data_IF_594060947332
#
_entry.id   IF_594060947332
#
_cell.length_a   1.000
_cell.length_b   1.000
_cell.length_c   1.000
_cell.angle_alpha   90.00
_cell.angle_beta   90.00
_cell.angle_gamma   90.00
#
_symmetry.space_group_name_H-M   'P 1'
#
loop_
_entity.id
_entity.type
_entity.pdbx_description
1 polymer ?
#
# COMPACT_ATOMS: atom_id res chain seq x y z
N UNK A 1 -4.27 -11.03 17.85
CA UNK A 1 -3.23 -11.64 17.33
C UNK A 1 -1.94 -12.08 18.11
N UNK A 2 -1.40 -11.16 18.26
CA UNK A 2 -0.20 -10.44 19.65
C UNK A 2 -0.38 -11.36 20.61
N UNK A 3 -1.38 -11.93 21.77
CA UNK A 3 -1.59 -12.28 22.55
C UNK A 3 -1.31 -13.62 22.36
N UNK A 4 -1.75 -14.52 21.18
CA UNK A 4 -1.74 -16.07 20.91
C UNK A 4 -0.64 -16.29 19.82
N UNK A 5 0.48 -15.45 20.03
CA UNK A 5 1.68 -15.90 19.39
C UNK A 5 2.76 -15.54 20.62
N UNK A 6 4.26 -16.16 20.01
CA UNK A 6 5.27 -15.85 21.13
C UNK A 6 5.88 -14.76 21.47
N UNK A 7 7.21 -14.92 22.26
CA UNK A 7 8.26 -13.25 21.63
C UNK A 7 8.88 -14.02 20.35
N UNK A 8 8.55 -13.07 19.57
CA UNK A 8 9.44 -13.31 18.07
C UNK A 8 8.79 -13.75 17.21
N UNK A 9 7.64 -14.21 17.04
CA UNK A 9 6.47 -14.50 15.80
C UNK A 9 6.05 -12.95 15.31
N UNK A 10 6.45 -12.79 13.83
CA UNK A 10 6.37 -11.52 13.01
C UNK A 10 4.88 -11.80 12.69
N UNK A 11 3.81 -10.37 12.85
CA UNK A 11 2.67 -10.40 12.45
C UNK A 11 2.81 -9.24 11.33
N UNK A 12 2.19 -9.46 10.13
CA UNK A 12 2.40 -8.74 9.08
C UNK A 12 1.08 -8.16 9.03
N UNK A 13 0.46 -7.02 8.38
CA UNK A 13 -0.77 -6.98 7.73
C UNK A 13 -0.31 -6.36 6.02
N UNK A 14 -1.99 -6.97 5.16
CA UNK A 14 -1.46 -6.12 4.19
C UNK A 14 -2.54 -5.67 4.15
N UNK A 15 -2.78 -4.43 3.48
CA UNK A 15 -3.84 -3.55 3.59
C UNK A 15 -3.71 -2.47 2.09
N UNK A 16 -5.16 -2.18 1.44
CA UNK A 16 -5.34 -1.39 0.50
C UNK A 16 -4.93 0.39 1.35
N UNK A 17 -4.25 0.83 -0.13
CA UNK A 17 -4.21 2.67 0.12
C UNK A 17 -4.92 3.17 -0.18
N UNK A 18 -6.42 2.61 -0.90
CA UNK A 18 -7.78 2.92 -0.94
C UNK A 18 -8.35 1.86 -1.98
N UNK A 19 -9.23 2.06 -2.23
CA UNK A 19 -10.56 1.20 -2.60
C UNK A 19 -10.85 1.49 -4.02
N UNK A 20 -10.67 2.61 -4.68
CA UNK A 20 -10.72 3.10 -5.72
C UNK A 20 -12.29 3.06 -6.24
N UNK A 21 -13.04 3.33 -5.24
CA UNK A 21 -14.84 3.78 -5.46
C UNK A 21 -15.16 4.63 -4.80
N UNK A 22 -16.00 5.26 -5.21
CA UNK A 22 -16.96 6.64 -4.67
C UNK A 22 -17.73 6.67 -3.04
N UNK A 23 -16.58 6.99 -2.32
CA UNK A 23 -17.44 7.10 -1.02
C UNK A 23 -16.76 5.09 -0.20
N UNK A 24 -15.89 5.26 -0.88
CA UNK A 24 -15.34 3.93 -0.31
C UNK A 24 -14.16 4.08 0.56
N UNK A 25 -13.26 3.20 1.35
CA UNK A 25 -12.02 3.65 1.63
C UNK A 25 -10.86 4.52 1.13
N UNK A 26 -10.54 5.32 1.54
CA UNK A 26 -9.59 6.04 0.61
C UNK A 26 -7.80 6.47 1.66
N UNK A 27 -7.43 6.92 1.58
CA UNK A 27 -5.90 7.20 1.40
C UNK A 27 -6.17 7.94 3.14
N UNK A 28 -6.67 8.83 3.74
CA UNK A 28 -7.21 9.67 5.07
C UNK A 28 -7.51 8.33 6.08
N UNK A 29 -8.27 7.19 5.64
CA UNK A 29 -8.44 6.02 6.08
C UNK A 29 -7.50 5.28 6.48
N UNK A 30 -6.67 5.08 5.41
CA UNK A 30 -5.50 3.88 5.48
C UNK A 30 -4.62 4.49 6.40
N UNK A 31 -4.25 5.65 6.14
CA UNK A 31 -3.32 6.34 6.98
C UNK A 31 -3.80 6.48 8.72
N UNK A 32 -5.29 6.30 9.30
CA UNK A 32 -5.38 5.80 10.26
C UNK A 32 -5.34 4.74 11.08
N UNK A 33 -5.66 3.55 10.24
CA UNK A 33 -5.36 2.35 10.28
C UNK A 33 -4.23 1.99 10.30
N UNK A 34 -3.09 2.25 9.56
CA UNK A 34 -1.86 1.84 9.58
C UNK A 34 -1.36 2.33 10.80
N UNK A 35 -1.50 3.71 11.42
CA UNK A 35 -0.87 4.02 12.41
C UNK A 35 -1.40 3.67 13.74
N UNK A 36 -2.97 3.23 13.80
CA UNK A 36 -3.77 2.27 14.64
C UNK A 36 -2.93 1.45 14.76
N UNK A 37 -2.00 0.71 13.83
CA UNK A 37 -1.58 -1.26 13.80
C UNK A 37 -0.41 -0.80 14.41
N UNK A 38 0.18 0.22 13.87
CA UNK A 38 1.71 0.47 14.35
C UNK A 38 1.45 0.86 15.75
N UNK A 39 0.63 1.08 16.45
CA UNK A 39 0.64 1.49 17.55
C UNK A 39 -0.22 -0.08 18.59
N UNK A 40 -0.38 -1.13 17.97
CA UNK A 40 -0.49 -2.23 18.38
C UNK A 40 0.84 -3.18 18.15
N UNK A 41 1.55 -2.54 17.88
CA UNK A 41 2.88 -3.62 17.65
C UNK A 41 2.48 -4.58 16.73
N UNK A 42 2.00 -4.09 15.20
CA UNK A 42 2.49 -4.84 14.25
C UNK A 42 3.93 -4.36 13.63
N UNK A 43 4.47 -5.63 12.81
CA UNK A 43 5.89 -5.56 12.35
C UNK A 43 6.02 -5.55 11.38
N UNK A 44 5.38 -5.51 10.14
CA UNK A 44 5.05 -5.09 8.80
C UNK A 44 4.03 -4.39 8.14
N UNK A 45 3.59 -3.75 7.23
CA UNK A 45 2.84 -3.12 6.75
C UNK A 45 3.07 -3.50 5.08
N UNK A 46 2.53 -4.22 4.27
CA UNK A 46 2.48 -4.50 3.25
C UNK A 46 0.77 -3.37 2.30
N UNK A 47 1.64 -2.85 1.73
CA UNK A 47 0.40 -1.86 1.12
C UNK A 47 0.75 -2.43 -0.22
N UNK A 48 -0.93 -2.21 -0.71
CA UNK A 48 -1.25 -2.91 -1.98
C UNK A 48 -2.74 -1.51 -2.38
N UNK A 49 -3.46 -1.67 -3.08
CA UNK A 49 -4.61 -1.32 -3.86
C UNK A 49 -5.07 -2.21 -4.80
N UNK A 50 -6.54 -1.44 -5.18
CA UNK A 50 -7.25 -2.32 -6.33
C UNK A 50 -8.59 -3.04 -5.58
N UNK A 51 -9.40 -3.45 -6.05
CA UNK A 51 -10.37 -4.13 -5.54
C UNK A 51 -10.95 -5.52 -6.66
N UNK A 52 -11.66 -6.36 -6.44
CA UNK A 52 -11.88 -7.21 -6.81
C UNK A 52 -12.40 -6.89 -8.12
N UNK A 53 -13.28 -5.80 -7.90
CA UNK A 53 -14.39 -5.35 -9.14
C UNK A 53 -13.09 -4.30 -10.10
N UNK A 54 -12.22 -3.80 -9.95
CA UNK A 54 -11.47 -2.97 -10.17
C UNK A 54 -9.90 -3.33 -10.03
N UNK A 55 -9.48 -4.52 -10.46
CA UNK A 55 -7.96 -4.57 -10.20
C UNK A 55 -6.97 -4.30 -10.47
N UNK A 56 -6.78 -3.16 -10.00
CA UNK A 56 -5.31 -2.03 -10.58
C UNK A 56 -4.27 -3.30 -11.14
N UNK A 57 -3.89 -4.24 -9.90
CA UNK A 57 -3.23 -4.82 -10.65
C UNK A 57 -3.30 -5.83 -11.71
N UNK A 58 -4.44 -6.21 -12.44
CA UNK A 58 -4.72 -6.57 -13.68
C UNK A 58 -4.89 -5.85 -15.11
N UNK A 59 -5.20 -4.94 -14.57
CA UNK A 59 -5.71 -3.78 -15.70
C UNK A 59 -4.52 -2.47 -15.90
N UNK A 60 -3.58 -2.48 -15.01
CA UNK A 60 -2.71 -1.51 -15.27
C UNK A 60 -2.88 -0.33 -15.41
N UNK A 61 -4.04 0.36 -14.99
CA UNK A 61 -4.19 1.56 -14.58
C UNK A 61 -4.98 1.60 -16.02
N UNK A 62 -6.07 1.05 -16.52
CA UNK A 62 -7.43 0.45 -17.66
C UNK A 62 -8.48 1.49 -16.52
N UNK A 63 -8.60 1.76 -15.58
CA UNK A 63 -9.53 2.52 -14.80
C UNK A 63 -9.60 3.76 -15.54
N UNK A 64 -10.45 4.14 -16.36
CA UNK A 64 -11.04 5.68 -16.88
C UNK A 64 -11.57 6.67 -15.20
N UNK A 65 -10.57 6.92 -14.40
CA UNK A 65 -10.57 7.89 -13.55
C UNK A 65 -9.96 8.76 -13.87
N UNK A 66 -10.72 9.86 -14.03
CA UNK A 66 -10.45 11.65 -14.27
C UNK A 66 -9.57 12.24 -13.44
N UNK A 67 -8.29 11.93 -13.83
CA UNK A 67 -7.19 12.49 -12.39
C UNK A 67 -5.98 12.11 -12.39
N UNK A 68 -5.74 10.79 -12.64
CA UNK A 68 -4.93 10.24 -12.96
C UNK A 68 -3.20 10.34 -13.62
N UNK A 69 -2.44 11.29 -13.34
CA UNK A 69 -1.65 11.88 -14.20
C UNK A 69 -0.63 11.02 -14.90
N UNK A 70 -0.68 10.88 -16.19
CA UNK A 70 0.28 10.26 -17.32
C UNK A 70 1.44 9.34 -16.75
N UNK A 71 1.80 10.13 -15.51
CA UNK A 71 3.20 9.99 -15.36
C UNK A 71 3.04 8.70 -14.44
N UNK A 72 1.98 8.84 -13.89
CA UNK A 72 1.51 7.45 -12.64
C UNK A 72 0.89 6.54 -13.06
N UNK A 73 1.10 6.97 -14.44
CA UNK A 73 0.33 5.60 -15.25
C UNK A 73 1.08 4.39 -15.96
N UNK A 74 2.64 5.52 -16.37
CA UNK A 74 3.73 4.90 -16.69
C UNK A 74 5.19 4.20 -16.17
N UNK A 75 4.92 4.95 -14.76
CA UNK A 75 5.84 4.02 -13.14
C UNK A 75 5.32 2.75 -12.65
N UNK A 76 6.68 1.88 -12.72
CA UNK A 76 6.70 0.54 -11.88
C UNK A 76 6.21 1.61 -10.44
N UNK A 77 5.56 0.57 -10.14
CA UNK A 77 5.19 0.86 -8.26
C UNK A 77 4.29 2.16 -7.66
N UNK A 78 2.73 1.71 -8.31
CA UNK A 78 1.58 2.10 -7.63
C UNK A 78 1.57 3.00 -6.64
N UNK A 79 1.51 2.54 -5.66
CA UNK A 79 1.67 2.60 -3.96
C UNK A 79 2.76 3.31 -3.88
N UNK A 80 3.77 3.92 -4.38
CA UNK A 80 5.14 4.23 -3.45
C UNK A 80 5.08 5.53 -3.10
N UNK A 81 3.98 6.74 -3.63
CA UNK A 81 3.91 7.97 -3.03
C UNK A 81 3.31 7.39 -1.97
N UNK A 82 1.85 7.25 -1.70
CA UNK A 82 1.56 6.75 -0.23
C UNK A 82 2.04 6.16 1.15
N UNK A 83 3.10 4.90 0.26
CA UNK A 83 4.13 4.54 0.71
C UNK A 83 4.91 5.55 1.75
N UNK A 84 5.68 6.35 0.89
CA UNK A 84 6.40 7.51 1.16
C UNK A 84 5.51 8.09 1.99
N UNK A 85 4.59 8.69 2.49
CA UNK A 85 3.60 9.44 3.28
C UNK A 85 3.76 8.37 4.63
N UNK A 86 2.91 7.48 4.44
CA UNK A 86 3.19 6.53 5.74
C UNK A 86 4.18 6.65 6.42
N UNK A 87 5.26 6.53 5.26
CA UNK A 87 7.24 6.35 5.94
C UNK A 87 7.68 7.21 7.19
N UNK A 88 6.82 8.39 6.87
CA UNK A 88 7.21 9.53 7.88
C UNK A 88 5.98 9.63 9.34
N UNK A 89 4.91 9.16 9.31
CA UNK A 89 3.75 8.89 10.08
C UNK A 89 4.46 7.40 10.97
N UNK A 90 4.93 6.31 10.53
CA UNK A 90 4.73 5.28 11.36
C UNK A 90 6.38 4.66 11.11
N UNK A 91 6.74 4.11 12.27
CA UNK A 91 8.05 2.95 12.71
C UNK A 91 8.28 2.16 11.61
N UNK A 92 7.40 1.92 11.85
CA UNK A 92 7.34 0.39 11.27
C UNK A 92 7.49 0.17 9.77
N UNK A 93 8.40 -1.26 9.43
CA UNK A 93 8.82 -1.42 7.86
C UNK A 93 7.75 -1.42 6.84
N UNK A 94 8.00 -0.79 5.85
CA UNK A 94 7.02 -1.15 4.68
C UNK A 94 7.01 -2.01 3.62
N UNK A 95 6.53 -2.57 3.13
CA UNK A 95 6.75 -3.50 2.15
C UNK A 95 5.67 -2.53 1.20
N UNK A 96 6.13 -2.28 -0.11
CA UNK A 96 5.29 -1.94 -1.23
C UNK A 96 5.30 -3.07 -2.33
N UNK A 97 4.01 -3.28 -3.03
CA UNK A 97 4.05 -4.12 -4.34
C UNK A 97 3.22 -3.87 -5.52
N UNK A 98 3.33 -4.23 -6.42
CA UNK A 98 2.48 -3.60 -7.81
C UNK A 98 3.71 -3.20 -8.43
N UNK A 99 3.41 -3.38 -10.08
CA UNK A 99 4.00 -2.88 -11.31
C UNK A 99 5.48 -2.97 -11.20
N UNK A 100 6.02 -3.16 -10.25
CA UNK A 100 7.79 -3.56 -10.59
C UNK A 100 7.76 -4.76 -11.80
N UNK A 101 8.99 -4.74 -12.71
CA UNK A 101 9.07 -5.34 -13.79
C UNK A 101 10.49 -5.40 -13.75
N UNK A 102 11.51 -4.27 -13.32
CA UNK A 102 12.55 -4.39 -13.68
C UNK A 102 13.28 -4.42 -12.02
N UNK A 103 14.68 -4.90 -12.22
CA UNK A 103 15.67 -4.39 -11.18
C UNK A 103 15.85 -3.06 -10.54
N UNK A 104 15.80 -2.01 -11.90
CA UNK A 104 16.26 -0.72 -11.83
C UNK A 104 14.54 -0.59 -11.14
N UNK A 105 13.62 -0.31 -11.83
CA UNK A 105 12.64 0.01 -11.04
C UNK A 105 12.44 -0.25 -9.14
N UNK A 106 12.98 -1.77 -9.41
CA UNK A 106 12.97 -1.86 -7.86
C UNK A 106 13.67 -1.00 -6.36
N UNK A 107 15.14 -1.04 -7.40
CA UNK A 107 15.82 -0.31 -6.43
C UNK A 107 16.14 1.10 -6.55
N UNK A 108 14.93 1.76 -7.51
CA UNK A 108 14.90 3.52 -6.77
C UNK A 108 13.46 3.36 -6.18
N UNK A 109 12.88 2.71 -5.51
CA UNK A 109 12.05 2.48 -4.72
C UNK A 109 12.28 1.92 -3.13
N UNK A 110 13.58 2.06 -3.19
CA UNK A 110 14.13 1.80 -1.57
C UNK A 110 14.87 2.94 -1.14
#
# INVERSE_FOLDING_TARGET
MRNATGPGFNIGIKMNSADFQRGGFDEGDAMVVAKALAAEGIDLIEISGGSYETPTLVTGNKGDYDGVKDSTRQREAYFLEFAEQLRNEVSVPLLVTGGFRTAAGMAEAV
#
